data_IF_231800595052
#
_entry.id   IF_231800595052
#
_cell.length_a   1.000
_cell.length_b   1.000
_cell.length_c   1.000
_cell.angle_alpha   90.00
_cell.angle_beta   90.00
_cell.angle_gamma   90.00
#
_symmetry.space_group_name_H-M   'P 1'
#
loop_
_entity.id
_entity.type
_entity.pdbx_description
1 polymer ?
#
# COMPACT_ATOMS: atom_id res chain seq x y z
N UNK A 1 17.89 -0.76 -0.05
CA UNK A 1 18.44 -0.41 1.47
C UNK A 1 17.49 -1.38 2.21
N UNK A 2 18.31 -2.35 3.15
CA UNK A 2 17.06 -2.83 4.21
C UNK A 2 17.61 -2.24 5.46
N UNK A 3 16.38 -1.73 6.03
CA UNK A 3 16.33 -1.34 7.35
C UNK A 3 15.39 -1.64 7.97
N UNK A 4 16.02 -1.87 9.93
CA UNK A 4 14.71 -2.14 10.71
C UNK A 4 14.98 -1.66 12.27
N UNK A 5 13.93 -1.31 12.84
CA UNK A 5 13.71 -0.37 14.04
C UNK A 5 12.73 -1.32 14.51
N UNK A 6 12.44 -2.36 15.27
CA UNK A 6 11.59 -2.17 15.98
C UNK A 6 11.25 -1.84 17.39
N UNK A 7 10.04 -1.34 17.24
CA UNK A 7 9.56 -0.88 18.40
C UNK A 7 8.21 -1.55 18.86
N UNK A 8 8.13 -1.89 19.66
CA UNK A 8 6.83 -2.76 20.32
C UNK A 8 5.87 -2.14 20.67
N UNK A 9 4.10 -2.43 20.26
CA UNK A 9 2.88 -1.95 20.40
C UNK A 9 2.83 -1.34 21.64
N UNK A 10 3.68 -1.12 23.04
CA UNK A 10 3.71 -0.62 24.23
C UNK A 10 4.77 0.32 24.19
N UNK A 11 5.75 1.07 22.76
CA UNK A 11 6.56 1.61 22.90
C UNK A 11 6.03 3.00 22.08
N UNK A 12 7.11 4.13 22.47
CA UNK A 12 6.40 5.43 21.81
C UNK A 12 7.04 6.11 20.40
N UNK A 13 7.78 5.22 19.51
CA UNK A 13 7.97 5.28 18.05
C UNK A 13 7.52 4.12 16.84
N UNK A 14 6.85 4.64 16.59
CA UNK A 14 6.26 3.60 15.52
C UNK A 14 7.34 4.02 13.84
N UNK A 15 7.88 2.44 13.69
CA UNK A 15 8.30 2.69 12.46
C UNK A 15 8.31 1.33 12.05
N UNK A 16 8.56 0.52 10.68
CA UNK A 16 8.29 -0.08 10.16
C UNK A 16 9.83 -1.40 10.80
N UNK A 17 9.38 -2.49 10.72
CA UNK A 17 10.03 -3.44 10.91
C UNK A 17 11.55 -4.46 9.97
N UNK A 18 10.77 -4.01 8.72
CA UNK A 18 11.69 -4.42 7.34
C UNK A 18 11.28 -3.26 6.51
N UNK A 19 11.99 -2.32 6.03
CA UNK A 19 11.62 -1.09 4.71
C UNK A 19 13.00 -2.19 3.89
N UNK A 20 12.10 -2.40 2.54
CA UNK A 20 12.78 -2.89 1.51
C UNK A 20 12.75 -2.16 0.12
N UNK A 21 13.68 -1.41 -0.14
CA UNK A 21 13.31 -0.33 -1.11
C UNK A 21 14.35 -0.40 -2.25
N UNK A 22 13.72 -0.94 -3.39
CA UNK A 22 14.33 -1.67 -4.75
C UNK A 22 15.31 -2.71 -4.53
N UNK A 23 14.86 -3.61 -3.38
CA UNK A 23 14.78 -5.16 -3.07
C UNK A 23 14.98 -6.14 -4.51
N UNK A 24 15.28 -6.81 -4.52
CA UNK A 24 15.30 -8.45 -5.24
C UNK A 24 16.06 -9.59 -4.68
N UNK A 25 14.76 -10.72 -4.87
CA UNK A 25 14.94 -11.99 -4.29
C UNK A 25 15.37 -11.99 -2.73
N UNK A 26 14.48 -11.33 -2.09
CA UNK A 26 14.24 -11.51 -0.62
C UNK A 26 13.42 -13.09 0.02
N UNK A 27 13.86 -13.23 0.54
CA UNK A 27 13.40 -14.69 0.99
C UNK A 27 13.20 -14.39 2.87
N UNK A 28 12.32 -14.42 3.39
CA UNK A 28 12.10 -13.72 4.96
C UNK A 28 11.10 -15.48 5.40
N UNK A 29 11.62 -16.15 6.56
CA UNK A 29 11.46 -17.68 6.19
C UNK A 29 11.53 -17.99 7.82
N UNK A 30 10.24 -18.25 8.18
CA UNK A 30 10.24 -18.91 9.64
C UNK A 30 10.65 -17.90 10.49
N UNK A 31 9.71 -16.75 10.84
CA UNK A 31 10.08 -15.21 11.74
C UNK A 31 9.00 -15.42 12.67
N UNK A 32 9.21 -14.69 13.89
CA UNK A 32 7.87 -14.47 14.38
C UNK A 32 8.09 -12.64 14.42
N UNK A 33 6.88 -12.42 14.31
CA UNK A 33 6.98 -10.83 14.65
C UNK A 33 6.03 -10.32 15.78
N UNK A 34 6.11 -10.26 16.65
CA UNK A 34 5.57 -9.79 17.61
C UNK A 34 5.52 -8.35 18.21
N UNK A 35 4.54 -7.60 18.33
CA UNK A 35 3.95 -6.24 18.80
C UNK A 35 4.60 -5.37 17.42
N UNK A 36 4.98 -6.09 16.22
CA UNK A 36 5.87 -4.98 15.27
C UNK A 36 5.26 -4.03 15.10
N UNK A 37 4.02 -3.90 15.05
CA UNK A 37 3.00 -2.84 14.46
C UNK A 37 2.16 -2.13 15.32
N UNK A 38 2.56 -0.50 15.37
CA UNK A 38 1.71 0.25 16.55
C UNK A 38 1.64 1.44 14.97
N UNK A 39 2.27 2.15 14.05
CA UNK A 39 2.51 2.92 13.46
C UNK A 39 2.56 2.64 11.82
N UNK A 40 3.09 1.55 11.70
CA UNK A 40 3.69 1.10 10.25
C UNK A 40 3.70 0.24 9.87
N UNK A 41 4.22 -0.84 9.03
CA UNK A 41 4.31 -1.99 8.40
C UNK A 41 5.39 -3.17 9.19
N UNK A 42 4.55 -4.27 9.01
CA UNK A 42 6.09 -5.03 9.71
C UNK A 42 6.63 -5.16 8.45
N UNK A 43 6.35 -5.33 6.98
CA UNK A 43 7.22 -4.85 6.17
C UNK A 43 6.82 -3.88 5.42
N UNK A 44 7.77 -3.26 4.44
CA UNK A 44 7.16 -2.01 3.37
C UNK A 44 8.15 -2.53 2.34
N UNK A 45 7.24 -2.66 1.10
CA UNK A 45 7.96 -3.28 0.31
C UNK A 45 7.69 -2.10 -1.02
N UNK A 46 8.72 -1.48 -1.04
CA UNK A 46 8.87 -0.41 -2.84
C UNK A 46 9.58 -0.92 -3.96
N UNK A 47 8.98 -0.85 -4.62
CA UNK A 47 10.03 -1.12 -6.16
C UNK A 47 10.74 -2.87 -5.81
N UNK A 48 9.50 -3.45 -5.14
CA UNK A 48 10.97 -4.60 -4.94
C UNK A 48 10.33 -5.80 -5.93
N UNK A 49 11.26 -6.73 -6.53
CA UNK A 49 10.56 -7.59 -7.28
C UNK A 49 11.44 -9.11 -6.39
N UNK A 50 10.34 -9.93 -6.41
CA UNK A 50 10.58 -11.21 -5.70
C UNK A 50 11.33 -11.16 -4.56
N UNK A 51 9.81 -11.36 -3.72
CA UNK A 51 9.81 -11.10 -2.39
C UNK A 51 9.16 -12.20 -2.05
N UNK A 52 9.41 -13.15 -0.67
CA UNK A 52 9.02 -14.38 -0.55
C UNK A 52 8.82 -14.39 0.84
N UNK A 53 7.64 -13.81 1.78
CA UNK A 53 7.44 -14.27 3.46
C UNK A 53 6.83 -15.48 3.15
N UNK A 54 7.67 -16.35 4.27
CA UNK A 54 7.17 -18.28 4.45
C UNK A 54 7.07 -18.53 5.53
N UNK A 55 5.90 -19.57 5.86
CA UNK A 55 5.99 -20.11 7.20
C UNK A 55 6.49 -19.31 8.59
N UNK A 56 5.81 -17.90 8.55
CA UNK A 56 6.03 -16.74 9.71
C UNK A 56 4.89 -16.70 9.98
N UNK A 57 5.21 -15.96 11.55
CA UNK A 57 3.48 -15.68 12.03
C UNK A 57 3.94 -14.02 12.62
N UNK A 58 3.30 -13.18 12.53
CA UNK A 58 2.68 -11.82 13.03
C UNK A 58 1.42 -11.70 13.97
N UNK A 59 1.90 -11.14 15.58
CA UNK A 59 1.48 -11.03 16.16
C UNK A 59 0.77 -9.96 17.07
N UNK A 60 -0.51 -9.59 16.71
CA UNK A 60 -1.10 -8.10 17.22
C UNK A 60 -0.83 -6.92 16.13
N UNK A 61 -1.85 -5.90 16.72
CA UNK A 61 -1.88 -4.87 16.25
C UNK A 61 -1.98 -3.75 16.67
N UNK A 62 -1.50 -2.91 17.33
CA UNK A 62 -2.20 -1.38 18.10
C UNK A 62 -3.14 -1.07 17.42
N UNK A 63 -4.08 -0.82 18.16
CA UNK A 63 -5.02 0.14 17.90
C UNK A 63 -4.92 1.23 17.54
N UNK A 64 -4.48 2.00 16.61
CA UNK A 64 -4.36 3.20 16.29
C UNK A 64 -5.56 4.16 16.56
N UNK A 65 -5.59 5.53 17.45
CA UNK A 65 -6.49 6.42 17.58
C UNK A 65 -6.51 7.02 16.85
N UNK A 66 -6.10 7.01 15.77
CA UNK A 66 -6.22 8.11 14.47
C UNK A 66 -6.00 7.56 12.86
N UNK A 67 -7.19 6.88 12.67
CA UNK A 67 -6.94 7.14 11.13
C UNK A 67 -6.40 6.04 10.60
N UNK A 68 -5.37 5.03 11.53
CA UNK A 68 -4.66 3.84 10.63
C UNK A 68 -5.34 2.66 10.70
N UNK A 69 -6.36 1.71 10.67
CA UNK A 69 -7.29 1.01 10.87
C UNK A 69 -6.77 -0.46 9.30
N UNK A 70 -6.28 0.63 8.73
CA UNK A 70 -5.64 0.34 7.31
C UNK A 70 -4.58 -1.14 7.22
N UNK A 71 -3.48 -0.55 8.34
CA UNK A 71 -1.88 -0.52 8.05
C UNK A 71 -1.85 -1.83 8.12
N UNK A 72 -1.10 -2.61 6.74
CA UNK A 72 -0.94 -3.74 6.35
C UNK A 72 0.67 -4.71 7.17
N UNK A 73 0.46 -6.19 7.62
CA UNK A 73 1.75 -6.46 8.25
C UNK A 73 2.89 -6.03 7.06
N UNK A 74 2.13 -6.37 5.56
CA UNK A 74 3.41 -6.49 4.57
C UNK A 74 2.52 -5.61 3.70
N UNK A 75 3.16 -4.37 3.33
CA UNK A 75 2.61 -3.76 2.23
C UNK A 75 3.53 -3.48 0.93
N UNK A 76 2.68 -3.99 -0.05
CA UNK A 76 3.03 -3.79 -1.25
C UNK A 76 2.92 -2.42 -2.20
N UNK A 77 3.79 -1.74 -2.51
CA UNK A 77 4.39 -0.46 -2.80
C UNK A 77 5.24 -0.02 -4.14
N UNK A 78 4.78 1.42 -4.33
CA UNK A 78 5.45 1.91 -5.41
C UNK A 78 6.98 3.20 -4.70
N UNK A 79 7.85 2.55 -5.12
CA UNK A 79 9.59 3.41 -5.38
C UNK A 79 8.77 4.76 -5.30
N UNK A 80 8.14 5.53 -3.82
CA UNK A 80 8.19 6.84 -3.83
C UNK A 80 8.63 7.30 -2.73
N UNK A 81 8.58 8.88 -1.97
CA UNK A 81 8.94 9.48 -1.19
C UNK A 81 8.00 9.55 -0.19
N UNK A 82 6.90 9.31 -1.08
CA UNK A 82 5.47 9.31 0.38
C UNK A 82 5.09 8.57 0.67
N UNK A 83 5.67 6.85 0.30
CA UNK A 83 5.17 5.49 0.50
C UNK A 83 6.40 5.04 1.31
N UNK A 84 7.44 5.79 1.57
CA UNK A 84 8.69 5.08 2.07
C UNK A 84 8.56 5.30 3.74
N UNK A 85 8.68 4.06 4.08
CA UNK A 85 8.78 3.36 5.76
C UNK A 85 10.25 3.91 6.12
N UNK A 86 10.72 4.50 5.64
CA UNK A 86 12.23 4.83 6.07
C UNK A 86 12.99 6.08 4.72
N UNK A 87 13.95 6.88 5.09
CA UNK A 87 14.19 7.95 3.32
C UNK A 87 15.47 7.16 3.03
N UNK A 88 15.19 7.22 1.70
CA UNK A 88 16.65 6.94 1.02
C UNK A 88 17.17 8.06 0.54
N UNK A 89 18.15 7.97 -1.18
CA UNK A 89 18.17 8.98 -1.66
C UNK A 89 17.23 9.52 -2.49
N UNK A 90 17.05 10.63 -2.61
CA UNK A 90 15.90 11.59 -3.32
C UNK A 90 15.88 11.16 -4.77
N UNK A 91 16.95 11.01 -4.93
CA UNK A 91 17.40 10.06 -6.88
C UNK A 91 16.85 8.81 -6.91
N UNK A 92 16.49 7.53 -5.92
CA UNK A 92 16.28 6.42 -6.03
C UNK A 92 14.84 5.78 -6.08
N UNK A 93 13.94 7.08 -6.08
CA UNK A 93 12.72 7.59 -5.75
C UNK A 93 11.81 7.56 -7.53
N UNK A 94 11.67 6.11 -8.17
CA UNK A 94 10.93 6.35 -9.25
C UNK A 94 10.08 5.74 -9.55
N UNK A 95 9.49 5.64 -9.00
CA UNK A 95 7.70 5.25 -8.89
C UNK A 95 7.62 3.79 -9.26
N UNK A 96 9.25 2.47 -9.36
CA UNK A 96 8.98 1.34 -9.83
C UNK A 96 7.40 0.66 -8.93
N UNK A 97 6.85 -0.14 -9.07
CA UNK A 97 6.15 -0.58 -8.43
C UNK A 97 6.32 -2.20 -7.95
N UNK A 98 5.93 -2.24 -6.54
CA UNK A 98 6.47 -4.27 -6.03
C UNK A 98 5.79 -4.88 -7.03
N UNK A 99 6.42 -5.92 -7.47
CA UNK A 99 6.20 -7.51 -8.27
C UNK A 99 6.59 -8.59 -7.52
N UNK A 100 5.96 -9.83 -8.13
CA UNK A 100 6.59 -11.18 -7.96
C UNK A 100 6.73 -11.00 -6.32
N UNK A 101 5.27 -11.06 -5.72
CA UNK A 101 5.36 -11.37 -3.99
C UNK A 101 4.86 -12.42 -3.87
N UNK A 102 5.11 -13.27 -2.62
CA UNK A 102 4.45 -14.48 -2.44
C UNK A 102 4.33 -14.59 -0.57
N UNK A 103 3.11 -14.68 -0.02
CA UNK A 103 3.23 -14.93 1.16
C UNK A 103 2.51 -16.22 1.76
N UNK A 104 3.25 -17.28 2.14
CA UNK A 104 2.85 -18.43 1.84
C UNK A 104 2.72 -18.90 3.57
N UNK A 105 2.20 -19.96 4.07
CA UNK A 105 2.27 -20.74 5.44
C UNK A 105 1.86 -19.43 6.36
N UNK A 106 1.96 -18.33 5.98
CA UNK A 106 2.09 -17.42 7.28
C UNK A 106 0.84 -17.56 8.04
N UNK A 107 0.90 -16.85 9.55
CA UNK A 107 -0.26 -16.97 10.44
C UNK A 107 0.28 -15.67 10.65
N UNK A 108 -1.28 -14.53 11.12
CA UNK A 108 -1.78 -13.39 11.69
C UNK A 108 -2.54 -13.85 12.35
N UNK A 109 -2.46 -13.35 13.74
CA UNK A 109 -3.03 -13.45 14.67
C UNK A 109 -3.08 -12.15 16.02
N UNK A 110 -4.62 -12.44 16.90
CA UNK A 110 -4.43 -11.31 17.69
C UNK A 110 -3.48 -11.36 18.70
N UNK A 111 -3.35 -10.70 19.74
CA UNK A 111 -2.09 -10.73 20.55
C UNK A 111 -2.73 -10.45 22.12
N UNK A 112 -2.62 -10.66 23.15
CA UNK A 112 -3.22 -10.17 24.22
C UNK A 112 -1.86 -9.89 25.22
N UNK A 113 -1.65 -8.54 25.33
CA UNK A 113 -0.54 -8.17 26.27
C UNK A 113 -1.13 -7.01 26.94
N UNK A 114 -0.42 -7.02 28.64
CA UNK A 114 -0.88 -6.44 29.82
C UNK A 114 -2.76 -6.54 30.07
N UNK A 115 -3.19 -7.42 29.74
CA UNK A 115 -4.85 -7.95 29.90
C UNK A 115 -5.17 -7.37 28.40
N UNK A 116 -4.58 -6.21 27.52
CA UNK A 116 -5.34 -5.95 26.43
C UNK A 116 -5.34 -6.81 25.46
N UNK A 117 -6.11 -6.77 24.60
CA UNK A 117 -6.17 -7.70 23.27
C UNK A 117 -5.87 -7.27 21.81
N UNK A 118 -5.21 -7.16 21.38
CA UNK A 118 -5.06 -6.46 20.01
C UNK A 118 -5.53 -7.24 19.42
N UNK A 119 -6.26 -6.77 17.58
CA UNK A 119 -6.67 -7.90 16.74
C UNK A 119 -5.08 -7.99 15.64
N UNK A 120 -5.36 -9.30 14.94
CA UNK A 120 -4.41 -9.46 14.42
C UNK A 120 -4.47 -8.28 13.09
N UNK A 121 -3.12 -7.72 12.59
CA UNK A 121 -2.80 -6.88 11.13
C UNK A 121 -3.93 -7.74 9.95
N UNK A 122 -4.00 -6.78 9.26
CA UNK A 122 -4.38 -7.40 7.69
C UNK A 122 -2.88 -7.60 7.26
N UNK A 123 -2.88 -9.05 6.41
CA UNK A 123 -1.97 -9.74 6.31
C UNK A 123 -0.87 -8.72 4.92
N UNK A 124 -1.48 -8.71 3.96
CA UNK A 124 -1.07 -8.15 2.56
C UNK A 124 -1.67 -7.18 2.04
N UNK A 125 -1.19 -5.78 1.59
CA UNK A 125 -2.36 -4.96 1.10
C UNK A 125 -1.74 -3.74 0.43
N UNK A 126 -1.68 -2.91 -0.45
CA UNK A 126 -1.74 -1.80 -0.86
C UNK A 126 -2.76 -0.09 -0.54
N UNK A 127 -2.23 0.88 -0.84
CA UNK A 127 -2.76 1.86 -0.78
C UNK A 127 -2.92 2.94 -1.66
N UNK A 128 -1.67 2.95 -2.07
CA UNK A 128 -1.34 3.83 -3.19
C UNK A 128 -1.03 3.30 -4.49
N UNK A 129 -1.18 4.20 -5.40
CA UNK A 129 -0.95 3.76 -6.81
C UNK A 129 -0.61 4.85 -8.16
N UNK A 130 0.42 5.21 -8.84
CA UNK A 130 0.83 5.54 -9.64
C UNK A 130 0.10 5.09 -11.01
N UNK A 131 -0.85 6.40 -11.89
CA UNK A 131 -1.31 5.31 -12.92
C UNK A 131 -0.52 5.10 -14.06
N UNK A 132 -1.16 3.45 -14.43
CA UNK A 132 -0.20 2.65 -15.37
C UNK A 132 0.98 2.19 -15.01
N UNK A 133 1.18 1.90 -13.47
CA UNK A 133 1.93 1.09 -12.59
C UNK A 133 0.66 0.25 -11.91
N UNK A 134 0.94 -0.61 -12.10
CA UNK A 134 0.12 -2.21 -11.38
C UNK A 134 1.39 -2.77 -10.02
N UNK A 135 1.09 -3.16 -9.33
CA UNK A 135 1.28 -4.41 -8.36
C UNK A 135 0.99 -5.96 -9.10
N UNK A 136 1.84 -6.66 -9.36
CA UNK A 136 1.60 -7.74 -10.23
C UNK A 136 1.87 -8.90 -9.44
N UNK A 137 1.44 -10.15 -10.09
CA UNK A 137 2.22 -10.96 -9.61
C UNK A 137 2.28 -11.38 -8.23
N UNK A 138 1.23 -10.97 -7.30
CA UNK A 138 0.99 -11.31 -5.89
C UNK A 138 0.40 -12.33 -5.33
N UNK A 139 1.08 -13.45 -4.66
CA UNK A 139 0.49 -14.55 -3.91
C UNK A 139 0.27 -14.60 -2.66
N UNK A 140 -1.49 -14.56 -1.95
CA UNK A 140 -0.95 -14.99 -0.97
C UNK A 140 -2.22 -16.39 -0.59
N UNK A 141 -1.72 -18.04 -0.25
CA UNK A 141 -1.52 -19.17 0.06
C UNK A 141 -1.10 -19.24 1.57
N UNK A 142 -2.44 -20.37 1.60
CA UNK A 142 -1.76 -21.22 2.84
C UNK A 142 -1.61 -20.19 4.18
N UNK A 143 -2.60 -19.26 4.06
CA UNK A 143 -1.92 -18.66 5.41
C UNK A 143 -3.34 -18.64 6.77
N UNK A 144 -3.19 -18.73 7.76
CA UNK A 144 -4.54 -18.30 8.95
C UNK A 144 -4.59 -17.27 9.20
N UNK A 145 -5.61 -16.23 8.94
CA UNK A 145 -5.67 -15.04 9.52
C UNK A 145 -6.93 -14.84 10.16
N UNK A 146 -6.35 -14.49 11.73
CA UNK A 146 -7.61 -14.66 12.63
C UNK A 146 -7.85 -13.34 13.16
N UNK A 147 -9.12 -13.05 13.69
CA UNK A 147 -9.43 -11.99 14.19
C UNK A 147 -8.73 -10.62 14.02
N UNK A 148 -8.41 -10.81 11.91
CA UNK A 148 -8.21 -9.28 11.82
C UNK A 148 -9.48 -8.26 11.51
N UNK A 149 -9.35 -7.10 11.54
CA UNK A 149 -10.22 -5.58 11.60
C UNK A 149 -10.51 -5.30 10.20
N UNK A 150 -11.12 -5.31 9.27
CA UNK A 150 -11.10 -4.28 8.58
C UNK A 150 -11.46 -2.34 9.05
N UNK A 151 -10.70 -2.09 8.05
CA UNK A 151 -10.66 -0.42 8.71
C UNK A 151 -11.99 0.16 8.01
N UNK A 152 -12.71 1.05 8.76
CA UNK A 152 -13.95 1.15 8.54
C UNK A 152 -13.71 2.59 8.45
N UNK A 153 -12.81 3.27 8.34
CA UNK A 153 -12.39 4.57 8.99
C UNK A 153 -11.70 5.16 7.25
N UNK A 154 -11.24 4.25 6.90
CA UNK A 154 -10.57 5.07 5.08
C UNK A 154 -11.48 4.52 4.44
N UNK A 155 -10.56 4.48 3.00
CA UNK A 155 -11.69 4.28 1.50
C UNK A 155 -11.22 2.88 1.15
N UNK A 156 -10.24 1.81 2.15
CA UNK A 156 -9.60 0.59 2.07
C UNK A 156 -10.36 -0.22 3.25
N UNK A 157 -11.13 -0.93 3.03
CA UNK A 157 -11.97 -1.88 3.61
C UNK A 157 -11.50 -3.26 4.03
N UNK A 158 -10.66 -4.04 3.13
CA UNK A 158 -10.40 -5.42 3.13
C UNK A 158 -9.10 -5.49 3.89
N UNK A 159 -9.70 -6.86 4.68
CA UNK A 159 -8.39 -7.54 5.22
C UNK A 159 -7.23 -7.76 4.61
N UNK A 160 -7.45 -8.23 3.20
CA UNK A 160 -6.13 -8.42 2.03
C UNK A 160 -7.31 -7.09 1.25
N UNK A 161 -6.15 -5.59 0.70
CA UNK A 161 -6.68 -5.42 0.18
C UNK A 161 -5.59 -4.59 -1.27
N UNK A 162 -6.10 -4.22 -2.31
CA UNK A 162 -4.79 -3.85 -3.15
C UNK A 162 -5.50 -2.67 -4.27
N UNK A 163 -5.01 -1.68 -4.41
CA UNK A 163 -5.34 -0.53 -5.05
C UNK A 163 -4.59 -0.86 -6.67
N UNK A 164 -4.90 -0.82 -7.86
CA UNK A 164 -4.21 -0.91 -8.81
C UNK A 164 -3.29 -2.51 -8.72
N UNK A 165 -3.79 -3.53 -8.65
CA UNK A 165 -3.08 -4.74 -8.63
C UNK A 165 -3.49 -5.92 -9.97
N UNK A 166 -2.85 -6.44 -10.37
CA UNK A 166 -2.97 -6.92 -11.56
C UNK A 166 -2.50 -8.49 -11.14
N UNK A 167 -2.95 -9.45 -11.87
CA UNK A 167 -2.27 -11.00 -10.93
C UNK A 167 -2.60 -11.24 -9.79
N UNK A 168 -3.55 -10.96 -8.86
CA UNK A 168 -3.36 -11.54 -7.63
C UNK A 168 -4.05 -12.56 -7.42
N UNK A 169 -3.30 -13.48 -6.73
CA UNK A 169 -4.25 -15.15 -6.43
C UNK A 169 -3.94 -15.05 -4.88
N UNK A 170 -5.13 -15.50 -4.15
CA UNK A 170 -5.51 -15.96 -2.90
C UNK A 170 -6.05 -17.05 -2.67
N UNK A 171 -4.91 -18.42 -2.43
CA UNK A 171 -5.29 -19.45 -2.83
C UNK A 171 -5.24 -20.79 -1.14
N UNK A 172 -6.34 -20.98 -0.88
CA UNK A 172 -6.10 -22.18 0.62
C UNK A 172 -5.70 -21.56 1.85
N UNK A 173 -6.55 -19.93 2.09
CA UNK A 173 -6.08 -19.08 3.20
C UNK A 173 -7.31 -19.32 3.99
N UNK A 174 -7.24 -19.54 5.43
CA UNK A 174 -8.56 -19.42 6.40
C UNK A 174 -8.82 -17.83 7.10
N UNK A 175 -9.40 -17.43 6.66
CA UNK A 175 -10.47 -16.26 8.06
C UNK A 175 -10.97 -16.91 8.59
N UNK A 176 -10.86 -16.46 9.79
CA UNK A 176 -11.30 -16.91 11.01
C UNK A 176 -11.86 -15.30 12.42
N UNK A 177 -13.32 -15.19 12.11
CA UNK A 177 -13.49 -14.18 13.11
C UNK A 177 -14.23 -14.98 14.45
N UNK A 178 -13.98 -14.44 15.16
CA UNK A 178 -14.40 -14.93 16.39
C UNK A 178 -14.72 -14.27 17.23
N UNK A 179 -14.61 -12.74 17.23
CA UNK A 179 -14.71 -11.18 17.74
C UNK A 179 -16.05 -10.96 17.06
N UNK A 180 -16.75 -11.18 16.56
CA UNK A 180 -18.34 -10.46 16.06
C UNK A 180 -18.04 -8.73 14.94
N UNK A 181 -16.63 -8.50 14.80
CA UNK A 181 -16.55 -7.31 14.11
C UNK A 181 -16.48 -7.81 12.66
N UNK A 182 -17.61 -6.52 11.78
CA UNK A 182 -17.56 -7.13 10.87
C UNK A 182 -16.23 -6.57 10.08
N UNK A 183 -15.79 -7.34 9.25
CA UNK A 183 -14.75 -7.43 8.29
C UNK A 183 -14.47 -7.83 6.21
N UNK A 184 -14.60 -7.04 5.69
CA UNK A 184 -14.51 -7.52 4.35
C UNK A 184 -13.32 -8.33 4.34
N UNK A 185 -13.16 -9.20 3.52
CA UNK A 185 -12.31 -10.67 3.79
C UNK A 185 -11.09 -9.92 2.56
N UNK A 186 -11.62 -9.82 1.50
CA UNK A 186 -10.86 -9.34 -0.08
C UNK A 186 -11.13 -8.15 0.02
N UNK A 187 -10.92 -7.42 -1.01
CA UNK A 187 -11.33 -5.93 -1.55
C UNK A 187 -9.89 -5.39 -2.70
N UNK A 188 -10.50 -5.25 -3.88
CA UNK A 188 -9.92 -4.95 -5.05
C UNK A 188 -10.28 -3.63 -5.77
N UNK A 189 -9.74 -2.40 -5.75
CA UNK A 189 -10.01 -1.02 -6.23
C UNK A 189 -8.83 -0.73 -7.37
N UNK A 190 -9.41 0.04 -8.69
CA UNK A 190 -9.33 -0.04 -9.88
C UNK A 190 -7.91 0.89 -10.01
N UNK A 191 -8.08 1.97 -9.49
CA UNK A 191 -6.82 3.23 -9.70
C UNK A 191 -7.52 3.67 -7.93
N UNK A 192 -6.74 4.44 -7.35
CA UNK A 192 -6.98 5.93 -6.63
C UNK A 192 -8.05 6.17 -6.73
N UNK A 193 -9.51 6.69 -6.34
CA UNK A 193 -10.77 7.11 -6.78
C UNK A 193 -10.65 8.49 -7.29
N UNK A 194 -10.16 8.39 -8.31
CA UNK A 194 -9.83 9.85 -9.11
C UNK A 194 -9.25 10.94 -8.87
N UNK A 195 -8.51 10.51 -7.52
CA UNK A 195 -7.98 11.73 -6.97
C UNK A 195 -6.31 11.77 -7.63
N UNK A 196 -5.79 12.74 -8.58
CA UNK A 196 -4.46 13.19 -9.10
C UNK A 196 -3.44 13.35 -8.14
N UNK A 197 -2.30 12.28 -9.00
CA UNK A 197 -1.22 13.07 -7.53
C UNK A 197 -0.65 13.97 -7.79
N UNK A 198 -0.04 15.16 -6.89
CA UNK A 198 0.66 16.11 -6.91
C UNK A 198 1.91 15.64 -7.92
N UNK A 199 1.60 16.14 -8.92
CA UNK A 199 2.45 15.95 -9.81
C UNK A 199 3.94 16.47 -9.42
N UNK A 200 4.59 15.93 -8.76
CA UNK A 200 5.67 17.28 -8.72
C UNK A 200 6.96 16.80 -10.38
N UNK A 201 6.60 17.70 -10.58
CA UNK A 201 7.14 17.88 -12.37
C UNK A 201 8.90 17.88 -11.88
N UNK A 202 9.77 16.83 -11.99
CA UNK A 202 11.18 17.06 -12.13
C UNK A 202 11.34 17.12 -13.48
N UNK A 203 11.91 18.59 -13.10
CA UNK A 203 12.09 19.73 -14.44
C UNK A 203 13.60 18.73 -15.21
N UNK A 204 13.48 17.49 -15.49
CA UNK A 204 14.77 17.12 -16.30
C UNK A 204 14.69 18.23 -17.75
N UNK A 205 15.78 18.88 -17.53
CA UNK A 205 16.07 20.29 -18.36
C UNK A 205 16.78 19.13 -19.44
N UNK A 206 16.28 18.58 -20.33
CA UNK A 206 16.14 17.83 -21.71
C UNK A 206 16.74 18.72 -22.90
N UNK A 207 17.62 19.10 -23.08
CA UNK A 207 17.70 19.40 -24.34
C UNK A 207 17.46 19.36 -26.01
N UNK A 208 16.96 20.14 -26.45
CA UNK A 208 16.01 19.20 -27.61
C UNK A 208 16.72 18.92 -28.80
N UNK A 209 16.32 17.38 -28.79
CA UNK A 209 16.69 16.94 -29.90
C UNK A 209 15.21 16.21 -31.07
N UNK A 210 15.34 17.31 -31.89
CA UNK A 210 14.22 17.15 -32.76
C UNK A 210 14.36 15.57 -33.33
N UNK A 211 12.57 15.24 -32.91
CA UNK A 211 11.68 13.89 -33.53
C UNK A 211 11.56 14.45 -35.05
N UNK A 212 11.81 14.44 -35.83
CA UNK A 212 11.14 14.38 -37.34
C UNK A 212 10.38 13.38 -36.95
N UNK A 213 9.33 13.96 -38.12
CA UNK A 213 8.13 12.59 -38.56
C UNK A 213 6.72 12.10 -38.03
N UNK A 214 5.71 12.49 -38.03
CA UNK A 214 4.34 11.91 -37.93
C UNK A 214 3.59 12.63 -39.25
N UNK A 215 2.95 12.36 -40.22
CA UNK A 215 2.09 12.75 -41.27
C UNK A 215 0.90 12.98 -41.05
N UNK A 216 0.08 14.31 -40.94
CA UNK A 216 -1.45 14.45 -41.17
C UNK A 216 -1.87 14.26 -40.17
N UNK A 217 -3.14 15.04 -39.79
CA UNK A 217 -4.86 15.42 -40.50
C UNK A 217 -4.60 16.53 -39.84
N UNK A 218 -4.86 17.42 -41.16
CA UNK A 218 -5.50 18.77 -41.31
C UNK A 218 -6.73 19.13 -40.74
N UNK A 219 -7.22 20.38 -40.31
CA UNK A 219 -8.38 20.70 -39.96
C UNK A 219 -8.76 22.04 -38.89
N UNK A 220 -7.96 22.97 -38.86
CA UNK A 220 -8.30 24.35 -38.27
C UNK A 220 -9.91 24.64 -37.17
N UNK A 221 -10.36 25.81 -36.64
CA UNK A 221 -9.22 26.66 -35.34
C UNK A 221 -10.35 26.73 -34.35
N UNK A 222 -9.73 27.55 -33.66
CA UNK A 222 -9.94 27.99 -32.15
C UNK A 222 -11.24 29.25 -32.25
N UNK A 223 -12.62 29.20 -31.38
CA UNK A 223 -12.98 29.85 -31.05
C UNK A 223 -13.00 30.11 -29.45
N UNK A 224 -12.39 31.20 -28.81
CA UNK A 224 -12.66 32.13 -27.58
C UNK A 224 -14.20 32.29 -27.15
N UNK A 225 -14.32 31.74 -26.20
CA UNK A 225 -15.44 31.73 -25.15
C UNK A 225 -15.34 33.10 -24.36
N UNK A 226 -16.06 34.04 -24.71
CA UNK A 226 -16.22 35.55 -23.61
C UNK A 226 -16.66 34.80 -22.66
N UNK A 227 -16.75 36.21 -21.44
CA UNK A 227 -17.55 36.23 -20.35
C UNK A 227 -18.72 36.16 -20.22
N UNK A 228 -18.67 35.82 -18.92
CA UNK A 228 -20.74 35.49 -18.68
C UNK A 228 -20.28 35.46 -16.92
N UNK A 229 -20.67 36.84 -16.97
CA UNK A 229 -21.25 37.53 -15.19
C UNK A 229 -22.60 36.75 -15.15
N UNK A 230 -22.30 36.46 -13.50
CA UNK A 230 -23.94 36.09 -12.79
C UNK A 230 -24.82 36.81 -12.68
N UNK A 231 -26.38 36.79 -13.34
CA UNK A 231 -27.51 37.46 -12.60
C UNK A 231 -27.54 37.72 -11.71
N UNK A 232 -28.12 39.30 -10.88
CA UNK A 232 -28.73 39.55 -9.65
C UNK A 232 -30.03 39.25 -9.57
N UNK A 233 -29.85 38.34 -7.93
CA UNK A 233 -31.22 38.24 -7.82
C UNK A 233 -31.91 39.89 -7.04
N UNK A 234 -33.28 40.07 -7.31
CA UNK A 234 -34.13 40.68 -6.28
C UNK A 234 -34.72 40.41 -5.46
N UNK A 235 -34.42 40.92 -4.45
CA UNK A 235 -35.39 40.98 -3.47
C UNK A 235 -36.85 41.47 -3.43
N UNK A 236 -38.03 40.89 -2.66
CA UNK A 236 -38.90 41.59 -2.20
C UNK A 236 -38.69 41.39 -1.01
#
# INVERSE_FOLDING_TARGET
MIQGVGNGITGTVGNTSFSLHHARNVLVYDCAFEQCLKLGHVMGLQGCDGVTVRDCTVLGKAPSTTDSLYKEAIQVDVSTLAGASYADNLGSYDGLPTINVTVDGCRFLPLTVGGTTYPAPNPVGSHASIEGRYYRNITVSNCLIQDAVSDTTSSYFGILHFVAADGVSVVNNRFISTTAQPATGIMFYRTHLGRPWPTWRTRHRTSPTRCLWCPGTSGLPATTSRDLLPPRRRRT
#
